data_IF_810636308609
#
_entry.id   IF_810636308609
#
_cell.length_a   1.000
_cell.length_b   1.000
_cell.length_c   1.000
_cell.angle_alpha   90.00
_cell.angle_beta   90.00
_cell.angle_gamma   90.00
#
_symmetry.space_group_name_H-M   'P 1'
#
loop_
_entity.id
_entity.type
_entity.pdbx_description
1 polymer ?
#
# COMPACT_ATOMS: atom_id res chain seq x y z
N UNK A 1 13.51 12.75 2.87
CA UNK A 1 12.73 11.91 2.76
C UNK A 1 11.97 11.64 3.58
N UNK A 2 10.81 11.06 3.14
CA UNK A 2 9.79 10.72 4.05
C UNK A 2 9.19 9.46 4.29
N UNK A 3 8.75 8.82 5.14
CA UNK A 3 8.32 6.97 5.30
C UNK A 3 7.07 7.42 5.17
N UNK A 4 6.25 6.42 4.25
CA UNK A 4 5.02 6.25 4.70
C UNK A 4 4.87 4.69 4.21
N UNK A 5 3.79 4.47 4.86
CA UNK A 5 3.16 2.52 4.65
C UNK A 5 2.04 2.87 3.98
N UNK A 6 2.02 2.00 2.60
CA UNK A 6 0.80 1.38 1.79
C UNK A 6 -0.05 0.44 2.15
N UNK A 7 -0.92 0.71 3.23
CA UNK A 7 -1.83 -0.44 3.81
C UNK A 7 -2.69 -0.75 2.48
N UNK A 8 -3.31 -1.67 1.83
CA UNK A 8 -4.07 -2.29 0.92
C UNK A 8 -4.66 -3.81 1.53
N UNK A 9 -5.80 -3.75 0.49
CA UNK A 9 -6.45 -4.84 0.69
C UNK A 9 -6.41 -6.01 -0.44
N UNK A 10 -5.77 -6.90 -1.19
CA UNK A 10 -5.46 -7.76 -2.06
C UNK A 10 -6.93 -8.49 -2.16
N UNK A 11 -7.86 -8.33 -1.56
CA UNK A 11 -8.95 -8.96 -1.88
C UNK A 11 -9.96 -7.90 -2.39
N UNK A 12 -9.64 -6.27 -2.05
CA UNK A 12 -10.73 -5.56 -2.26
C UNK A 12 -10.75 -5.28 -4.06
N UNK A 13 -12.23 -5.15 -4.66
CA UNK A 13 -12.29 -4.39 -5.64
C UNK A 13 -12.07 -5.57 -7.04
N UNK A 14 -11.72 -5.31 -8.08
CA UNK A 14 -11.00 -6.12 -8.97
C UNK A 14 -10.00 -6.87 -8.76
N UNK A 15 -9.76 -6.86 -7.67
CA UNK A 15 -8.22 -7.64 -7.41
C UNK A 15 -6.66 -6.91 -8.72
N UNK A 16 -6.60 -5.86 -8.45
CA UNK A 16 -6.04 -5.39 -9.92
C UNK A 16 -4.57 -4.38 -9.18
N UNK A 17 -4.07 -4.79 -7.49
CA UNK A 17 -3.33 -4.76 -6.84
C UNK A 17 -2.18 -4.70 -7.61
N UNK A 18 -2.03 -5.95 -7.84
CA UNK A 18 -0.47 -6.17 -8.21
C UNK A 18 -0.17 -5.23 -10.13
N UNK A 19 -1.16 -5.08 -10.48
CA UNK A 19 -1.14 -4.25 -11.94
C UNK A 19 -0.82 -2.85 -11.36
N UNK A 20 -1.30 -2.25 -10.07
CA UNK A 20 -1.10 -0.47 -9.92
C UNK A 20 0.03 -0.50 -8.88
N UNK A 21 0.44 -1.69 -7.81
CA UNK A 21 1.14 -0.99 -7.47
C UNK A 21 2.69 -0.51 -7.52
N UNK A 22 3.45 -1.02 -8.76
CA UNK A 22 4.66 -0.79 -9.47
C UNK A 22 4.34 0.76 -9.70
N UNK A 23 3.46 1.56 -10.14
CA UNK A 23 3.19 2.32 -11.22
C UNK A 23 2.54 3.65 -9.71
N UNK A 24 2.20 3.45 -9.03
CA UNK A 24 1.92 4.28 -8.01
C UNK A 24 3.45 4.00 -6.66
N UNK A 25 3.88 3.22 -6.68
CA UNK A 25 5.39 3.52 -5.51
C UNK A 25 6.23 3.75 -6.33
N UNK A 26 6.40 3.76 -7.59
CA UNK A 26 7.34 4.68 -8.73
C UNK A 26 6.76 6.71 -8.35
N UNK A 27 5.53 6.74 -8.44
CA UNK A 27 5.13 7.90 -8.20
C UNK A 27 5.53 8.71 -7.22
N UNK A 28 5.56 7.73 -5.92
CA UNK A 28 5.12 8.51 -4.52
C UNK A 28 6.87 8.58 -4.25
N UNK A 29 7.58 7.35 -4.61
CA UNK A 29 9.89 7.82 -4.65
C UNK A 29 9.69 8.88 -5.58
N UNK A 30 9.38 9.33 -6.70
CA UNK A 30 9.59 10.18 -7.07
C UNK A 30 8.93 11.85 -6.38
N UNK A 31 8.06 11.55 -5.41
CA UNK A 31 8.15 12.12 -4.93
C UNK A 31 8.73 12.68 -3.31
N UNK A 32 10.00 11.64 -3.37
CA UNK A 32 10.51 11.92 -2.06
C UNK A 32 9.97 11.15 -0.71
N UNK A 33 9.08 9.87 -1.20
CA UNK A 33 8.85 8.96 -0.73
C UNK A 33 9.47 7.78 -0.35
N UNK A 34 9.88 7.42 0.94
CA UNK A 34 10.17 5.74 0.52
C UNK A 34 9.05 5.23 1.34
N UNK A 35 8.62 3.78 0.55
CA UNK A 35 7.29 3.03 0.55
C UNK A 35 7.59 2.19 0.96
N UNK A 36 6.64 1.43 2.14
CA UNK A 36 6.35 0.09 2.92
C UNK A 36 5.29 -0.48 2.25
N UNK A 37 5.38 -1.64 1.72
CA UNK A 37 3.73 -2.12 1.42
C UNK A 37 3.63 -2.94 2.40
N UNK A 38 2.52 -2.87 3.11
CA UNK A 38 1.51 -3.53 3.80
C UNK A 38 0.26 -4.09 3.22
N UNK A 39 -0.02 -5.22 2.57
CA UNK A 39 -1.10 -5.93 2.34
C UNK A 39 -1.89 -6.64 3.65
N UNK A 40 -3.50 -6.65 4.04
CA UNK A 40 -4.06 -7.28 4.94
C UNK A 40 -4.49 -8.32 4.27
N UNK A 41 -4.43 -9.49 5.35
CA UNK A 41 -4.92 -10.61 5.25
C UNK A 41 -6.54 -10.99 5.66
N UNK A 42 -6.79 -10.28 6.56
CA UNK A 42 -8.81 -10.38 7.28
C UNK A 42 -8.92 -8.88 7.68
N UNK A 43 -10.31 -9.19 7.98
CA UNK A 43 -10.74 -8.12 8.52
C UNK A 43 -10.20 -7.44 10.10
N UNK A 44 -10.18 -6.19 9.97
CA UNK A 44 -9.38 -5.81 11.10
C UNK A 44 -8.06 -5.44 11.08
N UNK A 45 -7.01 -6.19 10.17
CA UNK A 45 -6.02 -6.35 10.38
C UNK A 45 -5.23 -4.47 9.70
N UNK A 46 -5.91 -3.99 8.55
CA UNK A 46 -5.98 -2.32 8.53
C UNK A 46 -5.75 -1.81 9.70
N UNK A 47 -6.62 -1.58 10.25
CA UNK A 47 -6.57 -0.90 11.73
C UNK A 47 -5.44 -0.97 12.64
N UNK A 48 -5.26 -2.53 12.82
CA UNK A 48 -3.88 -2.46 13.50
C UNK A 48 -2.52 -2.25 13.13
N UNK A 49 -2.60 -2.30 11.51
CA UNK A 49 -1.18 -1.48 10.72
C UNK A 49 -1.36 -0.28 10.92
N UNK A 50 -2.35 0.73 10.81
CA UNK A 50 -2.14 1.85 10.80
C UNK A 50 -1.98 2.87 12.50
N UNK A 51 -1.82 2.18 13.42
CA UNK A 51 -1.43 2.15 14.60
C UNK A 51 0.18 2.64 14.90
#
# INVERSE_FOLDING_TARGET
MRRAALIYNPKSGRQRHARRLDGLTARLRAGGYTIDLAPTGGPGQATGLAR
#
